data_IF_006639690181
#
_entry.id   IF_006639690181
#
_cell.length_a   1.000
_cell.length_b   1.000
_cell.length_c   1.000
_cell.angle_alpha   90.00
_cell.angle_beta   90.00
_cell.angle_gamma   90.00
#
_symmetry.space_group_name_H-M   'P 1'
#
loop_
_entity.id
_entity.type
_entity.pdbx_description
1 polymer ?
#
# COMPACT_ATOMS: atom_id res chain seq x y z
N UNK A 1 -46.05 -22.37 35.36
CA UNK A 1 -45.50 -21.37 34.02
C UNK A 1 -45.45 -21.60 32.97
N UNK A 2 -46.03 -22.26 31.87
CA UNK A 2 -45.79 -22.37 30.43
C UNK A 2 -45.29 -21.15 29.84
N UNK A 3 -44.34 -21.01 29.50
CA UNK A 3 -44.36 -19.43 28.74
C UNK A 3 -44.56 -19.98 27.42
N UNK A 4 -45.33 -19.40 26.85
CA UNK A 4 -45.93 -19.53 25.32
C UNK A 4 -44.74 -19.03 24.33
N UNK A 5 -43.60 -18.66 24.50
CA UNK A 5 -42.53 -18.32 23.70
C UNK A 5 -41.37 -19.04 23.78
N UNK A 6 -40.39 -19.83 23.09
CA UNK A 6 -39.23 -20.68 23.40
C UNK A 6 -38.46 -19.94 23.70
N UNK A 7 -37.93 -20.74 24.59
CA UNK A 7 -36.60 -20.09 24.84
C UNK A 7 -35.51 -19.28 24.29
N UNK A 8 -35.14 -18.16 24.93
CA UNK A 8 -34.32 -17.36 24.21
C UNK A 8 -33.32 -18.07 23.59
N UNK A 9 -32.58 -18.39 22.60
CA UNK A 9 -31.26 -18.71 22.32
C UNK A 9 -30.17 -17.89 22.88
N UNK A 10 -29.11 -18.50 23.63
CA UNK A 10 -28.24 -17.63 24.38
C UNK A 10 -27.36 -17.12 23.12
N UNK A 11 -26.75 -15.92 23.56
CA UNK A 11 -25.99 -14.99 22.75
C UNK A 11 -24.33 -15.94 22.47
N UNK A 12 -23.99 -16.02 21.61
CA UNK A 12 -22.89 -16.46 21.66
C UNK A 12 -21.80 -15.58 21.96
N UNK A 13 -21.86 -14.42 22.01
CA UNK A 13 -20.66 -13.47 22.43
C UNK A 13 -20.40 -13.95 24.01
N UNK A 14 -21.91 -13.90 24.55
CA UNK A 14 -21.63 -13.69 25.98
C UNK A 14 -20.42 -14.85 26.65
N UNK A 15 -20.45 -15.71 26.44
CA UNK A 15 -19.40 -16.97 27.30
C UNK A 15 -18.47 -16.94 26.11
N UNK A 16 -18.15 -16.93 24.43
CA UNK A 16 -17.17 -16.87 23.95
C UNK A 16 -16.94 -15.74 22.93
N UNK A 17 -16.48 -14.68 23.66
CA UNK A 17 -16.50 -13.24 22.57
C UNK A 17 -15.51 -14.07 21.78
N UNK A 18 -16.04 -12.65 20.39
CA UNK A 18 -14.86 -13.23 19.45
C UNK A 18 -13.80 -11.98 19.60
N UNK A 19 -12.27 -12.45 20.13
CA UNK A 19 -11.40 -11.98 20.35
C UNK A 19 -10.42 -11.36 18.78
N UNK A 20 -10.36 -10.72 18.67
CA UNK A 20 -9.40 -10.41 17.43
C UNK A 20 -8.08 -10.63 17.64
N UNK A 21 -7.36 -11.09 16.76
CA UNK A 21 -6.08 -11.49 16.74
C UNK A 21 -4.90 -10.22 17.80
N UNK A 22 -4.11 -10.67 18.37
CA UNK A 22 -3.01 -10.04 19.46
C UNK A 22 -2.27 -9.65 18.33
N UNK A 23 -1.97 -10.34 17.57
CA UNK A 23 -0.77 -10.21 16.75
C UNK A 23 -1.09 -9.50 15.44
N UNK A 24 0.11 -7.74 15.38
CA UNK A 24 0.00 -7.19 14.57
C UNK A 24 0.06 -7.96 12.77
N UNK A 25 -0.79 -7.61 12.28
CA UNK A 25 -0.68 -8.37 10.99
C UNK A 25 0.73 -7.64 10.36
N UNK A 26 1.50 -8.65 9.89
CA UNK A 26 2.65 -8.39 9.01
C UNK A 26 2.41 -7.24 8.35
N UNK A 27 3.72 -6.05 8.68
CA UNK A 27 3.71 -5.10 7.06
C UNK A 27 4.33 -5.67 6.26
N UNK A 28 3.63 -4.90 5.08
CA UNK A 28 4.21 -5.54 3.80
C UNK A 28 5.92 -4.88 3.19
N UNK A 29 6.01 -5.79 2.84
CA UNK A 29 7.64 -5.63 2.21
C UNK A 29 7.71 -4.31 1.29
N UNK A 30 8.14 -3.05 1.75
CA UNK A 30 8.47 -1.94 0.89
C UNK A 30 10.18 -1.81 0.45
N UNK A 31 10.13 -1.47 -0.62
CA UNK A 31 11.42 -1.05 -1.26
C UNK A 31 11.70 0.12 0.08
N UNK A 32 12.78 0.70 0.30
CA UNK A 32 13.46 1.34 1.05
C UNK A 32 12.96 2.81 -0.11
N UNK A 33 12.81 4.14 0.68
CA UNK A 33 12.78 5.52 -0.25
C UNK A 33 13.87 5.55 -0.64
N UNK A 34 13.97 5.94 -2.10
CA UNK A 34 15.83 6.37 -2.45
C UNK A 34 16.16 4.62 -3.23
N UNK A 35 15.78 3.96 -3.09
CA UNK A 35 16.35 2.17 -3.80
C UNK A 35 16.41 2.95 -5.65
N UNK A 36 15.49 3.60 -6.15
CA UNK A 36 15.34 4.06 -7.63
C UNK A 36 16.76 4.88 -8.06
N UNK A 37 17.53 4.67 -8.69
CA UNK A 37 18.86 5.87 -9.22
C UNK A 37 18.23 7.07 -10.21
N UNK A 38 19.19 7.81 -9.63
CA UNK A 38 18.13 9.30 -10.48
C UNK A 38 18.03 8.81 -12.06
N UNK A 39 17.17 9.69 -12.96
CA UNK A 39 17.19 9.47 -14.35
C UNK A 39 19.02 9.91 -15.02
N UNK A 40 18.85 9.16 -15.83
CA UNK A 40 20.10 9.61 -16.51
C UNK A 40 19.60 10.68 -17.91
N UNK A 41 20.84 12.13 -17.36
CA UNK A 41 20.43 13.02 -18.20
C UNK A 41 21.18 12.47 -19.72
N UNK A 42 20.44 13.14 -20.84
CA UNK A 42 20.93 12.78 -22.00
C UNK A 42 22.12 14.17 -22.39
N UNK A 43 23.35 13.37 -23.09
CA UNK A 43 24.23 14.87 -23.20
C UNK A 43 23.57 15.63 -24.04
N UNK A 44 23.91 16.82 -23.83
CA UNK A 44 23.64 18.32 -24.88
C UNK A 44 24.33 17.96 -26.07
N UNK A 45 22.82 18.39 -26.96
CA UNK A 45 22.51 18.49 -28.86
C UNK A 45 24.03 19.47 -29.11
N UNK A 46 25.31 18.98 -29.28
CA UNK A 46 26.25 20.06 -29.51
C UNK A 46 25.58 20.16 -31.38
N UNK A 47 25.10 21.46 -31.77
CA UNK A 47 25.11 21.72 -32.45
C UNK A 47 26.57 22.24 -33.53
N UNK A 48 26.47 21.74 -35.18
CA UNK A 48 27.70 21.32 -36.12
C UNK A 48 27.66 23.23 -35.80
N UNK A 49 29.15 23.73 -36.28
CA UNK A 49 29.54 25.44 -36.29
C UNK A 49 28.93 25.52 -38.03
N UNK A 50 28.35 27.17 -37.79
CA UNK A 50 27.82 27.54 -39.08
C UNK A 50 29.10 27.96 -39.87
N UNK A 51 28.93 27.92 -41.01
CA UNK A 51 29.98 28.24 -42.11
C UNK A 51 29.17 29.46 -42.67
N UNK A 52 30.07 30.00 -42.44
CA UNK A 52 29.56 31.70 -43.30
C UNK A 52 30.24 31.40 -44.48
N UNK A 53 29.84 31.63 -45.59
CA UNK A 53 30.29 31.95 -47.05
C UNK A 53 29.87 33.55 -47.27
N UNK A 54 31.14 34.48 -47.19
CA UNK A 54 31.12 35.47 -47.32
C UNK A 54 30.35 35.63 -49.31
N UNK A 55 29.27 36.81 -49.09
CA UNK A 55 29.00 37.64 -50.69
C UNK A 55 29.95 38.09 -51.18
#
# INVERSE_FOLDING_TARGET
MNNPFPAETPDPNIDNPVIPPSDPQPVPEQDPPGTQPPPREEPPTTMPPVIVTPE
#
